data_IF_048063632304
#
_entry.id   IF_048063632304
#
_cell.length_a   1.000
_cell.length_b   1.000
_cell.length_c   1.000
_cell.angle_alpha   90.00
_cell.angle_beta   90.00
_cell.angle_gamma   90.00
#
_symmetry.space_group_name_H-M   'P 1'
#
loop_
_entity.id
_entity.type
_entity.pdbx_description
1 polymer ?
#
# COMPACT_ATOMS: atom_id res chain seq x y z
N UNK A 1 -18.63 -6.12 4.12
CA UNK A 1 -17.32 -5.84 3.97
C UNK A 1 -16.89 -4.84 3.35
N UNK A 2 -16.23 -3.82 3.90
CA UNK A 2 -15.47 -3.02 3.05
C UNK A 2 -13.90 -3.34 2.36
N UNK A 3 -13.72 -3.27 1.34
CA UNK A 3 -12.33 -3.51 0.82
C UNK A 3 -11.45 -2.23 0.13
N UNK A 4 -10.52 -2.08 0.53
CA UNK A 4 -9.46 -1.15 0.03
C UNK A 4 -8.27 -1.51 -0.91
N UNK A 5 -8.12 -1.36 -1.94
CA UNK A 5 -7.01 -1.73 -3.24
C UNK A 5 -5.85 -0.05 -2.96
N UNK A 6 -4.62 0.21 -2.92
CA UNK A 6 -4.24 0.79 -2.81
C UNK A 6 -2.57 1.34 -3.77
N UNK A 7 -2.73 1.81 -4.42
CA UNK A 7 -1.69 1.58 -5.25
C UNK A 7 -0.98 2.74 -4.98
N UNK A 8 0.22 2.81 -4.53
CA UNK A 8 1.67 4.18 -4.36
C UNK A 8 2.34 3.59 -4.91
N UNK A 9 3.28 4.92 -5.60
CA UNK A 9 4.91 4.77 -6.15
C UNK A 9 5.94 5.24 -4.94
N UNK A 10 5.54 5.68 -3.79
CA UNK A 10 6.03 6.33 -2.63
C UNK A 10 6.06 5.16 -1.61
N UNK A 11 7.44 4.62 -1.02
CA UNK A 11 6.91 3.57 0.06
C UNK A 11 6.89 4.29 1.23
N UNK A 12 7.42 5.66 1.45
CA UNK A 12 7.20 6.72 2.35
C UNK A 12 5.67 6.92 2.41
N UNK A 13 5.09 7.76 1.83
CA UNK A 13 4.12 7.49 1.81
C UNK A 13 2.81 6.56 2.15
N UNK A 14 2.88 5.28 1.47
CA UNK A 14 2.29 4.31 1.59
C UNK A 14 2.61 3.66 3.52
N UNK A 15 3.61 3.79 3.96
CA UNK A 15 3.68 3.65 4.97
C UNK A 15 2.66 4.60 6.42
N UNK A 16 3.24 5.55 5.43
CA UNK A 16 1.59 6.91 6.40
C UNK A 16 0.23 6.71 6.35
N UNK A 17 0.09 6.43 5.34
CA UNK A 17 -1.39 5.94 4.52
C UNK A 17 -2.06 4.96 5.24
N UNK A 18 -1.16 3.93 5.36
CA UNK A 18 -1.29 2.64 5.67
C UNK A 18 -1.34 2.88 6.94
N UNK A 19 -0.94 3.52 8.08
CA UNK A 19 -0.99 3.87 9.47
C UNK A 19 -2.03 4.67 9.61
N UNK A 20 -2.58 5.93 9.21
CA UNK A 20 -4.19 6.11 8.79
C UNK A 20 -5.38 5.45 8.69
N UNK A 21 -5.04 4.41 7.91
CA UNK A 21 -6.55 3.42 7.22
C UNK A 21 -6.56 2.13 8.36
N UNK A 22 -5.24 1.99 9.12
CA UNK A 22 -5.47 0.96 10.42
C UNK A 22 -6.31 1.44 11.32
N UNK A 23 -5.66 2.41 11.64
CA UNK A 23 -6.54 3.86 12.44
C UNK A 23 -7.41 3.43 12.20
N UNK A 24 -8.44 3.81 10.76
CA UNK A 24 -9.80 3.86 10.92
C UNK A 24 -10.40 2.49 11.00
N UNK A 25 -9.79 1.30 11.16
CA UNK A 25 -10.74 0.58 11.18
C UNK A 25 -10.66 -1.05 10.61
N UNK A 26 -9.14 0.01 9.33
CA UNK A 26 -9.05 -1.43 8.57
C UNK A 26 -8.07 -2.48 8.59
N UNK A 27 -7.61 -3.39 7.90
CA UNK A 27 -6.72 -3.99 8.40
C UNK A 27 -6.18 -5.07 7.41
N UNK A 28 -4.38 -4.64 7.36
CA UNK A 28 -3.81 -4.45 6.13
C UNK A 28 -3.60 -6.21 6.13
N UNK A 29 -4.30 -7.00 5.01
CA UNK A 29 -4.76 -7.97 4.21
C UNK A 29 -2.96 -8.45 3.45
N UNK A 30 -2.48 -7.67 3.06
CA UNK A 30 -1.44 -8.32 1.72
C UNK A 30 -1.04 -7.08 1.21
N UNK A 31 0.36 -6.89 1.20
CA UNK A 31 1.35 -5.91 0.25
C UNK A 31 1.84 -7.04 -0.73
N UNK A 32 1.85 -6.77 -1.56
CA UNK A 32 2.86 -6.71 -2.68
C UNK A 32 3.67 -5.60 -3.41
N UNK A 33 5.13 -5.73 -3.70
CA UNK A 33 5.61 -4.28 -3.74
C UNK A 33 6.36 -5.34 -5.69
N UNK A 34 6.43 -4.39 -6.47
CA UNK A 34 6.67 -4.49 -7.61
C UNK A 34 7.38 -3.75 -8.07
N UNK A 35 8.64 -4.19 -8.34
CA UNK A 35 9.91 -3.61 -8.80
C UNK A 35 10.19 -3.36 -10.97
N UNK A 36 9.41 -2.23 -11.12
CA UNK A 36 9.28 -2.51 -12.53
C UNK A 36 10.29 -2.34 -13.47
N UNK A 37 11.38 -1.50 -13.11
CA UNK A 37 12.22 -1.01 -13.85
C UNK A 37 13.69 -1.19 -12.99
N UNK A 38 15.10 -1.80 -13.44
CA UNK A 38 16.25 -1.72 -12.42
C UNK A 38 16.99 -0.55 -12.72
N UNK A 39 16.06 0.30 -13.39
CA UNK A 39 16.90 1.96 -13.53
C UNK A 39 16.51 2.71 -13.42
N UNK A 40 15.47 2.82 -13.00
CA UNK A 40 14.91 3.74 -12.05
C UNK A 40 13.84 2.90 -11.06
N UNK A 41 13.80 4.82 -9.99
CA UNK A 41 13.60 4.43 -8.65
C UNK A 41 12.28 4.14 -7.94
N UNK A 42 11.28 3.92 -9.03
CA UNK A 42 9.78 3.62 -8.79
C UNK A 42 9.46 2.24 -8.54
N UNK A 43 9.38 2.44 -6.94
CA UNK A 43 8.77 1.06 -7.20
C UNK A 43 7.17 1.17 -6.42
N UNK A 44 6.42 0.50 -7.15
CA UNK A 44 5.31 0.23 -7.35
C UNK A 44 4.64 -0.48 -5.92
N UNK A 45 4.23 0.28 -5.34
CA UNK A 45 3.24 -1.11 -3.84
C UNK A 45 1.47 -0.98 -3.98
N UNK A 46 1.34 -2.42 -3.69
CA UNK A 46 -0.02 -2.28 -3.72
C UNK A 46 -0.47 -2.72 -2.61
N UNK A 47 -1.04 -1.90 -1.96
CA UNK A 47 -1.66 -2.94 -0.56
C UNK A 47 -3.14 -2.95 -0.52
N UNK A 48 -3.80 -4.29 0.10
CA UNK A 48 -5.08 -4.73 0.19
C UNK A 48 -5.69 -4.62 1.68
N UNK A 49 -6.07 -3.93 1.91
CA UNK A 49 -6.76 -3.89 2.87
C UNK A 49 -8.51 -4.21 3.22
N UNK A 50 -9.01 -4.64 4.35
CA UNK A 50 -10.14 -5.62 4.47
C UNK A 50 -10.54 -4.74 5.71
N UNK A 51 -11.83 -4.27 5.51
CA UNK A 51 -12.75 -3.70 7.42
C UNK A 51 -13.85 -4.60 7.79
#
# INVERSE_FOLDING_TARGET
>A
ASRIIYISCNPSTLARDLAVLCGAGFALKQVKLFDMFPQTYHIESVAYLER
#
